data_IF_766228210738
#
_entry.id   IF_766228210738
#
_cell.length_a   1.000
_cell.length_b   1.000
_cell.length_c   1.000
_cell.angle_alpha   90.00
_cell.angle_beta   90.00
_cell.angle_gamma   90.00
#
_symmetry.space_group_name_H-M   'P 1'
#
loop_
_entity.id
_entity.type
_entity.pdbx_description
1 polymer ?
#
# COMPACT_ATOMS: atom_id res chain seq x y z
N UNK A 1 24.81 21.41 -13.71
CA UNK A 1 23.73 20.12 -14.82
C UNK A 1 22.20 20.70 -13.58
N UNK A 2 20.98 20.61 -14.13
CA UNK A 2 20.14 20.24 -13.38
C UNK A 2 19.54 18.77 -13.58
N UNK A 3 18.35 18.94 -12.80
CA UNK A 3 17.83 17.49 -12.33
C UNK A 3 17.68 16.94 -13.45
N UNK A 4 18.13 15.71 -14.15
CA UNK A 4 17.40 14.89 -14.73
C UNK A 4 16.11 14.85 -14.67
N UNK A 5 15.17 14.66 -16.39
CA UNK A 5 13.92 14.63 -16.25
C UNK A 5 12.92 13.52 -15.76
N UNK A 6 13.49 12.49 -15.16
CA UNK A 6 13.15 11.16 -14.16
C UNK A 6 13.15 11.25 -12.94
N UNK A 7 13.97 12.56 -12.96
CA UNK A 7 13.69 12.46 -11.05
C UNK A 7 13.00 14.09 -10.72
N UNK A 8 12.66 14.56 -11.70
CA UNK A 8 11.79 15.97 -11.30
C UNK A 8 10.74 15.99 -10.07
N UNK A 9 10.28 14.86 -9.86
CA UNK A 9 9.42 14.70 -8.44
C UNK A 9 10.40 14.14 -7.40
N UNK A 10 11.30 13.96 -7.13
CA UNK A 10 12.31 13.90 -6.00
C UNK A 10 12.20 15.56 -4.93
N UNK A 11 11.66 16.61 -5.82
CA UNK A 11 11.81 18.20 -5.07
C UNK A 11 11.01 18.07 -4.25
N UNK A 12 9.65 17.48 -3.69
CA UNK A 12 8.64 16.65 -2.86
C UNK A 12 8.99 16.14 -2.08
N UNK A 13 10.08 15.14 -1.77
CA UNK A 13 10.77 13.84 -0.58
C UNK A 13 11.02 14.87 0.62
N UNK A 14 11.52 15.88 0.58
CA UNK A 14 11.36 16.63 1.64
C UNK A 14 10.54 18.08 2.04
N UNK A 15 9.26 18.53 1.53
CA UNK A 15 8.45 19.07 1.55
C UNK A 15 7.28 18.50 1.43
N UNK A 16 6.64 17.86 3.37
CA UNK A 16 5.74 17.13 3.26
C UNK A 16 4.27 17.87 3.11
N UNK A 17 4.42 19.26 2.96
CA UNK A 17 3.20 19.76 2.28
C UNK A 17 2.61 19.37 0.85
N UNK A 18 4.08 20.01 0.30
CA UNK A 18 4.18 19.79 -1.13
C UNK A 18 3.71 18.41 -1.41
N UNK A 19 4.07 17.16 -0.90
CA UNK A 19 3.66 15.67 -0.93
C UNK A 19 2.23 15.51 -0.39
N UNK A 20 1.88 16.16 0.04
CA UNK A 20 0.48 16.12 0.43
C UNK A 20 -0.15 16.43 -0.47
N UNK A 21 -0.25 17.56 -1.18
CA UNK A 21 -0.63 18.16 -2.22
C UNK A 21 -0.70 17.46 -3.60
N UNK A 22 0.59 17.07 -4.02
CA UNK A 22 0.30 16.43 -5.27
C UNK A 22 -0.51 14.43 -4.67
N UNK A 23 -0.55 14.09 -3.42
CA UNK A 23 -0.85 13.51 -3.30
C UNK A 23 -2.71 13.67 -3.52
N UNK A 24 -2.93 14.63 -2.81
CA UNK A 24 -4.47 14.99 -3.03
C UNK A 24 -4.81 15.43 -4.75
N UNK A 25 -3.85 15.89 -5.36
CA UNK A 25 -4.02 15.84 -6.38
C UNK A 25 -4.24 14.32 -7.54
N UNK A 26 -3.33 13.60 -6.79
CA UNK A 26 -3.16 12.31 -7.74
C UNK A 26 -4.62 11.34 -7.50
N UNK A 27 -4.96 11.47 -6.40
CA UNK A 27 -6.49 10.91 -5.42
C UNK A 27 -7.39 12.11 -6.08
N UNK A 28 -7.51 13.09 -6.43
CA UNK A 28 -8.44 13.74 -7.65
C UNK A 28 -8.71 13.07 -8.64
N UNK A 29 -7.55 13.16 -9.38
CA UNK A 29 -7.76 12.50 -10.93
C UNK A 29 -7.66 11.09 -10.87
N UNK A 30 -7.57 10.22 -9.53
CA UNK A 30 -8.02 8.56 -9.84
C UNK A 30 -9.74 8.71 -9.47
N UNK A 31 -9.79 9.98 -8.35
CA UNK A 31 -11.47 9.78 -8.51
C UNK A 31 -12.22 10.85 -9.23
N UNK A 32 -11.21 11.19 -10.37
CA UNK A 32 -12.00 12.05 -11.67
C UNK A 32 -11.51 11.37 -12.30
N UNK A 33 -10.95 9.68 -12.83
CA UNK A 33 -10.73 8.90 -13.54
C UNK A 33 -12.08 7.79 -13.20
N UNK A 34 -12.24 7.67 -11.82
CA UNK A 34 -13.11 6.46 -11.63
C UNK A 34 -14.57 7.11 -12.20
N UNK A 35 -15.23 8.94 -11.60
CA UNK A 35 -15.81 9.12 -11.61
C UNK A 35 -16.27 9.56 -13.31
N UNK A 36 -15.03 9.74 -13.94
CA UNK A 36 -14.88 10.02 -15.51
C UNK A 36 -15.51 8.48 -16.33
N UNK A 37 -15.29 7.41 -15.85
CA UNK A 37 -15.37 6.25 -16.43
C UNK A 37 -16.36 5.39 -16.36
N UNK A 38 -17.23 6.47 -14.46
CA UNK A 38 -18.57 5.91 -14.01
C UNK A 38 -19.27 6.67 -15.20
N UNK A 39 -18.69 8.21 -15.13
CA UNK A 39 -19.99 8.94 -15.94
C UNK A 39 -19.58 8.73 -17.55
N UNK A 40 -18.78 7.85 -18.15
CA UNK A 40 -18.88 7.28 -19.75
C UNK A 40 -19.80 6.19 -19.78
N UNK A 41 -19.43 5.35 -18.87
CA UNK A 41 -20.52 4.42 -18.86
C UNK A 41 -22.04 4.65 -18.31
N UNK A 42 -22.33 5.76 -17.64
CA UNK A 42 -23.34 6.11 -17.21
C UNK A 42 -23.66 7.22 -18.71
N UNK A 43 -22.89 8.07 -19.34
CA UNK A 43 -23.13 8.77 -20.46
C UNK A 43 -23.56 8.46 -21.58
N UNK A 44 -23.91 7.11 -21.31
CA UNK A 44 -25.04 6.30 -22.04
C UNK A 44 -26.36 5.88 -21.19
N UNK A 45 -26.33 6.56 -19.87
CA UNK A 45 -27.69 6.23 -19.19
C UNK A 45 -27.47 7.51 -18.22
N UNK A 46 -28.56 8.03 -18.39
CA UNK A 46 -28.76 10.12 -17.92
C UNK A 46 -29.10 9.64 -16.41
N UNK A 47 -28.78 9.98 -15.47
CA UNK A 47 -29.55 11.84 -14.83
C UNK A 47 -27.94 12.55 -14.64
N UNK A 48 -29.00 14.07 -13.79
CA UNK A 48 -27.93 15.09 -14.10
C UNK A 48 -27.52 16.08 -12.43
N UNK A 49 -26.33 16.25 -12.25
CA UNK A 49 -25.61 17.32 -11.68
C UNK A 49 -25.83 18.02 -10.17
N UNK A 50 -25.26 18.66 -9.82
CA UNK A 50 -23.93 19.46 -9.55
C UNK A 50 -23.13 19.79 -7.87
N UNK A 51 -21.56 20.40 -7.95
CA UNK A 51 -21.28 21.21 -7.41
C UNK A 51 -20.18 21.87 -6.14
N UNK A 52 -19.17 21.62 -5.77
CA UNK A 52 -17.65 22.38 -4.79
C UNK A 52 -17.73 22.80 -4.01
N UNK A 53 -16.70 22.22 -3.26
CA UNK A 53 -15.37 22.58 -2.21
C UNK A 53 -15.19 24.51 -1.84
N UNK A 54 -15.01 24.26 -0.30
CA UNK A 54 -13.54 24.52 0.01
C UNK A 54 -13.19 24.62 1.14
N UNK A 55 -11.46 24.67 1.87
CA UNK A 55 -10.87 25.77 2.11
C UNK A 55 -10.65 25.36 3.83
N UNK A 56 -8.86 24.75 4.20
CA UNK A 56 -8.19 24.44 5.40
C UNK A 56 -7.02 24.35 5.09
N UNK A 57 -6.47 25.24 4.13
CA UNK A 57 -5.27 26.20 4.52
C UNK A 57 -4.95 25.74 5.92
N UNK A 58 -3.58 25.13 6.31
CA UNK A 58 -2.60 26.28 7.07
C UNK A 58 -1.71 25.15 8.05
N UNK A 59 -0.88 24.78 8.25
CA UNK A 59 0.31 24.24 8.78
C UNK A 59 1.20 22.57 8.38
N UNK A 60 2.18 22.86 7.69
CA UNK A 60 3.45 22.07 7.65
C UNK A 60 3.67 20.99 8.81
N UNK A 61 3.33 19.87 8.88
CA UNK A 61 4.06 18.71 10.14
C UNK A 61 5.47 18.12 9.43
N UNK A 62 5.83 17.77 10.24
CA UNK A 62 7.37 17.10 10.31
C UNK A 62 6.60 15.62 10.67
N UNK A 63 7.26 14.21 9.71
CA UNK A 63 6.44 13.02 9.29
C UNK A 63 6.69 11.91 10.40
N UNK A 64 6.02 12.32 11.52
CA UNK A 64 6.82 11.02 12.49
C UNK A 64 6.12 9.56 11.72
N UNK A 65 6.64 8.77 10.70
CA UNK A 65 6.09 7.47 9.89
C UNK A 65 5.35 6.48 10.30
N UNK A 66 6.14 6.47 11.70
CA UNK A 66 5.61 4.97 12.18
C UNK A 66 4.52 5.31 13.48
N UNK A 67 4.55 6.81 13.61
CA UNK A 67 2.90 6.81 13.99
C UNK A 67 2.04 7.18 13.05
N UNK A 68 1.90 7.74 12.32
CA UNK A 68 1.34 8.33 10.68
C UNK A 68 1.01 6.40 10.23
N UNK A 69 1.85 5.84 10.13
CA UNK A 69 1.03 4.48 9.55
C UNK A 69 0.15 3.72 11.49
N UNK A 70 0.65 4.22 12.61
CA UNK A 70 -0.64 3.93 12.84
C UNK A 70 -1.93 4.23 13.39
N UNK A 71 -1.92 5.33 12.91
CA UNK A 71 -3.43 6.55 12.76
C UNK A 71 -4.36 5.85 11.53
N UNK A 72 -3.36 5.75 10.63
CA UNK A 72 -3.58 4.85 9.38
C UNK A 72 -4.44 3.86 9.46
N UNK A 73 -3.62 2.72 10.05
CA UNK A 73 -3.68 1.17 10.03
C UNK A 73 -5.50 1.21 11.22
N UNK A 74 -5.10 2.46 12.13
CA UNK A 74 -6.47 2.12 13.48
C UNK A 74 -7.57 2.77 12.01
N UNK A 75 -7.28 3.91 11.47
CA UNK A 75 -8.74 4.11 10.51
C UNK A 75 -9.16 3.38 9.81
N UNK A 76 -8.03 2.08 8.93
CA UNK A 76 -8.90 1.31 7.57
C UNK A 76 -8.85 0.06 9.01
N UNK A 77 -8.68 -0.38 9.74
CA UNK A 77 -9.45 -1.18 10.62
C UNK A 77 -11.11 -0.70 11.30
N UNK A 78 -10.99 0.43 11.64
CA UNK A 78 -12.26 0.62 11.96
C UNK A 78 -13.33 0.46 10.78
N UNK A 79 -12.89 1.18 9.11
CA UNK A 79 -13.33 1.53 8.20
C UNK A 79 -13.63 -0.33 7.37
N UNK A 80 -12.50 -1.05 7.55
CA UNK A 80 -13.21 -2.31 7.33
C UNK A 80 -13.93 -3.11 8.43
N UNK A 81 -13.91 -2.76 9.67
CA UNK A 81 -14.88 -3.60 10.85
C UNK A 81 -16.45 -3.13 10.20
N UNK A 82 -16.44 -1.57 9.98
CA UNK A 82 -17.86 -0.92 9.98
C UNK A 82 -18.02 -1.68 8.54
N UNK A 83 -17.61 -2.24 7.57
CA UNK A 83 -17.96 -2.43 6.06
C UNK A 83 -18.42 -4.30 6.24
N UNK A 84 -17.53 -5.12 7.25
CA UNK A 84 -17.62 -6.38 7.46
C UNK A 84 -19.20 -5.90 8.30
N UNK A 85 -19.14 -5.38 9.40
CA UNK A 85 -20.37 -5.53 10.51
C UNK A 85 -21.64 -4.68 10.19
N UNK A 86 -21.61 -4.11 9.30
CA UNK A 86 -22.66 -2.71 8.60
C UNK A 86 -23.66 -3.65 7.42
N UNK A 87 -22.42 -2.83 6.34
CA UNK A 87 -22.62 -3.02 5.06
C UNK A 87 -23.12 -4.32 4.58
N UNK A 88 -21.86 -5.23 4.58
CA UNK A 88 -21.77 -6.90 3.94
C UNK A 88 -23.11 -7.68 4.80
N UNK A 89 -23.48 -7.55 6.66
CA UNK A 89 -24.07 -8.05 6.88
C UNK A 89 -25.27 -7.67 6.33
N UNK A 90 -25.92 -6.59 5.81
CA UNK A 90 -26.83 -6.02 6.03
C UNK A 90 -28.06 -5.31 7.39
N UNK A 91 -26.82 -5.12 8.03
CA UNK A 91 -27.11 -4.63 9.53
C UNK A 91 -27.94 -3.19 9.54
N UNK A 92 -26.92 -2.55 8.71
CA UNK A 92 -27.26 -0.90 8.47
C UNK A 92 -26.45 -0.86 7.16
N UNK A 93 -26.71 -1.72 5.66
CA UNK A 93 -26.59 -1.29 4.16
C UNK A 93 -27.26 -2.42 3.92
N UNK A 94 -26.86 -2.20 2.20
CA UNK A 94 -27.54 -3.27 1.32
C UNK A 94 -27.39 -4.59 1.39
N UNK A 95 -25.86 -5.20 2.09
CA UNK A 95 -25.46 -6.38 1.81
C UNK A 95 -24.54 -6.38 0.47
N UNK A 96 -24.43 -7.77 0.20
CA UNK A 96 -23.43 -7.57 -1.57
C UNK A 96 -24.48 -8.22 -2.57
N UNK A 97 -23.60 -8.65 -3.79
CA UNK A 97 -24.10 -9.41 -4.63
C UNK A 97 -23.97 -10.67 -4.22
N UNK A 98 -25.05 -11.40 -4.46
CA UNK A 98 -24.84 -13.40 -4.55
C UNK A 98 -25.23 -13.71 -5.38
N UNK A 99 -25.36 -15.51 -5.82
CA UNK A 99 -25.63 -15.85 -7.35
C UNK A 99 -25.79 -17.18 -6.50
N UNK A 100 -26.74 -18.00 -6.97
CA UNK A 100 -26.33 -19.53 -7.57
C UNK A 100 -25.45 -19.98 -8.00
N UNK A 101 -24.66 -20.93 -8.11
CA UNK A 101 -23.69 -21.62 -8.70
C UNK A 101 -23.79 -21.57 -9.81
N UNK A 102 -24.74 -21.22 -10.93
CA UNK A 102 -25.18 -21.18 -12.37
C UNK A 102 -24.62 -19.59 -12.92
N UNK A 103 -25.37 -18.83 -11.15
CA UNK A 103 -25.35 -17.65 -12.34
C UNK A 103 -26.63 -17.09 -12.56
N UNK A 104 -27.60 -17.56 -12.49
CA UNK A 104 -28.84 -17.63 -12.76
C UNK A 104 -30.35 -16.34 -12.04
N UNK A 105 -29.83 -16.08 -10.75
CA UNK A 105 -30.90 -15.66 -9.55
C UNK A 105 -29.96 -14.95 -8.99
N UNK A 106 -28.57 -13.96 -9.57
CA UNK A 106 -28.18 -13.29 -9.10
C UNK A 106 -28.98 -11.93 -8.61
N UNK A 107 -28.72 -11.94 -7.15
CA UNK A 107 -29.49 -10.64 -6.69
C UNK A 107 -28.49 -9.70 -4.91
N UNK A 108 -28.34 -8.40 -4.81
CA UNK A 108 -28.24 -8.25 -3.80
C UNK A 108 -28.44 -8.58 -2.12
N UNK A 109 -27.96 -9.11 -1.34
CA UNK A 109 -28.55 -9.66 -0.07
C UNK A 109 -27.67 -9.15 1.15
N UNK A 110 -28.41 -9.33 2.07
CA UNK A 110 -27.57 -9.38 3.47
C UNK A 110 -26.83 -10.81 3.19
N UNK A 111 -25.61 -11.02 4.01
CA UNK A 111 -24.93 -11.84 4.03
C UNK A 111 -24.35 -11.91 5.79
N UNK A 112 -24.61 -13.44 6.22
CA UNK A 112 -24.26 -13.53 7.98
C UNK A 112 -22.26 -13.94 7.66
N UNK A 113 -22.08 -13.55 8.47
CA UNK A 113 -20.69 -14.32 8.27
C UNK A 113 -20.62 -15.78 8.79
N UNK A 114 -19.56 -16.63 8.35
CA UNK A 114 -19.04 -18.12 8.66
C UNK A 114 -17.82 -17.46 9.49
N UNK A 115 -17.87 -18.12 10.50
CA UNK A 115 -16.82 -18.01 11.23
C UNK A 115 -16.10 -19.94 11.34
N UNK A 116 -16.67 -20.76 10.62
CA UNK A 116 -16.03 -22.11 10.73
C UNK A 116 -15.06 -22.12 9.83
N UNK A 117 -14.52 -23.36 9.16
CA UNK A 117 -13.73 -23.77 7.57
C UNK A 117 -14.33 -23.00 6.47
N UNK A 118 -15.25 -23.12 6.62
CA UNK A 118 -16.08 -22.96 5.24
C UNK A 118 -15.91 -21.47 5.43
N UNK A 119 -15.88 -20.49 5.70
CA UNK A 119 -15.11 -19.02 6.06
C UNK A 119 -14.03 -18.73 5.02
N UNK A 120 -13.15 -20.09 4.67
CA UNK A 120 -12.21 -19.79 4.13
C UNK A 120 -12.39 -20.09 2.32
N UNK A 121 -13.41 -20.56 2.01
CA UNK A 121 -14.04 -21.05 0.93
C UNK A 121 -14.08 -20.15 0.09
N UNK A 122 -13.20 -19.55 -1.37
CA UNK A 122 -13.18 -18.18 -1.73
C UNK A 122 -15.01 -18.61 -2.26
N UNK A 123 -16.14 -19.26 -2.23
CA UNK A 123 -16.91 -19.38 -3.46
C UNK A 123 -18.24 -19.04 -1.78
N UNK A 124 -17.58 -19.25 -0.32
CA UNK A 124 -18.63 -18.70 0.41
C UNK A 124 -18.76 -17.80 0.79
N UNK A 125 -19.77 -16.86 0.34
CA UNK A 125 -19.69 -15.38 0.82
C UNK A 125 -19.80 -14.73 2.43
N UNK A 126 -20.23 -15.74 3.04
CA UNK A 126 -20.18 -15.28 4.66
C UNK A 126 -18.84 -15.42 5.29
N UNK A 127 -17.76 -16.00 4.22
CA UNK A 127 -16.24 -15.86 4.32
C UNK A 127 -15.62 -13.98 4.37
N UNK A 128 -16.38 -13.37 3.43
CA UNK A 128 -16.21 -11.97 3.42
C UNK A 128 -16.48 -11.35 4.43
N UNK A 129 -17.77 -11.36 4.84
CA UNK A 129 -18.66 -10.75 6.11
C UNK A 129 -17.31 -11.30 7.26
N UNK A 130 -17.24 -12.28 7.51
CA UNK A 130 -15.67 -12.51 8.84
C UNK A 130 -14.72 -12.12 8.49
N UNK A 131 -14.54 -11.94 7.34
CA UNK A 131 -12.96 -11.58 6.80
C UNK A 131 -13.02 -10.26 7.55
N UNK A 132 -13.77 -9.15 7.11
CA UNK A 132 -13.81 -8.25 7.23
C UNK A 132 -14.15 -7.77 8.94
N UNK A 133 -14.94 -8.45 9.53
CA UNK A 133 -14.89 -8.24 10.92
C UNK A 133 -13.56 -8.56 11.68
N UNK A 134 -12.78 -9.96 11.39
CA UNK A 134 -11.66 -10.36 11.90
C UNK A 134 -10.47 -9.12 11.63
N UNK A 135 -10.26 -9.27 10.42
CA UNK A 135 -9.20 -8.20 10.13
C UNK A 135 -9.65 -6.83 10.54
N UNK A 136 -10.59 -5.78 10.30
CA UNK A 136 -10.91 -4.81 10.89
C UNK A 136 -10.48 -5.04 12.06
N UNK A 137 -11.27 -5.89 13.47
CA UNK A 137 -11.22 -5.34 14.67
C UNK A 137 -9.74 -5.96 15.03
N UNK A 138 -8.69 -6.44 14.22
CA UNK A 138 -7.14 -7.03 14.35
C UNK A 138 -6.42 -5.34 14.00
N UNK A 139 -7.26 -5.16 13.09
CA UNK A 139 -6.48 -3.57 12.20
C UNK A 139 -6.30 -2.75 13.32
N UNK A 140 -7.61 -2.67 14.19
CA UNK A 140 -7.68 -1.31 15.15
C UNK A 140 -6.79 -1.69 16.32
N UNK A 141 -6.70 -3.27 16.72
CA UNK A 141 -5.74 -3.31 17.86
C UNK A 141 -4.59 -3.01 17.28
N UNK A 142 -3.78 -3.94 16.12
CA UNK A 142 -2.66 -3.20 15.77
C UNK A 142 -2.00 -1.77 15.38
N UNK A 143 -3.06 -0.78 14.73
CA UNK A 143 -3.35 0.70 15.16
C UNK A 143 -2.68 1.04 16.25
N UNK A 144 -3.63 0.64 17.28
CA UNK A 144 -3.43 1.15 18.72
C UNK A 144 -2.09 0.97 19.07
N UNK A 145 -1.83 -0.37 18.86
CA UNK A 145 -0.40 -0.99 19.83
C UNK A 145 0.89 0.08 18.83
N UNK A 146 0.72 0.88 17.36
CA UNK A 146 1.82 1.46 16.60
C UNK A 146 1.49 2.74 17.45
N UNK A 147 0.61 2.88 17.73
CA UNK A 147 0.35 4.35 18.07
C UNK A 147 0.80 4.70 19.76
N UNK A 148 0.61 3.49 20.55
CA UNK A 148 1.07 3.54 21.64
C UNK A 148 3.05 3.13 21.90
N UNK A 149 3.61 2.50 21.05
CA UNK A 149 4.58 1.52 21.21
C UNK A 149 6.03 2.43 19.66
N UNK A 150 6.49 2.83 20.48
CA UNK A 150 7.80 3.25 18.95
C UNK A 150 8.67 2.09 18.97
N UNK A 151 8.84 2.07 17.65
CA UNK A 151 9.67 1.20 16.66
C UNK A 151 11.13 0.97 17.70
N UNK A 152 11.38 -0.92 17.58
CA UNK A 152 13.13 -0.68 18.24
C UNK A 152 14.02 -0.20 17.62
N UNK A 153 14.95 0.27 17.84
CA UNK A 153 16.37 0.75 17.81
C UNK A 153 16.93 -0.19 16.41
N UNK A 154 17.21 -1.20 16.49
CA UNK A 154 17.35 -2.38 15.92
C UNK A 154 16.91 -2.38 14.21
N UNK A 155 15.30 -2.52 14.45
CA UNK A 155 14.46 -2.14 13.01
C UNK A 155 14.26 -0.70 12.60
N UNK A 156 14.46 -0.26 13.30
CA UNK A 156 14.58 1.74 12.76
C UNK A 156 15.39 1.53 12.05
N UNK A 157 17.18 1.04 12.46
CA UNK A 157 18.27 1.13 11.48
C UNK A 157 18.09 0.90 10.47
N UNK A 158 18.27 -0.63 10.69
CA UNK A 158 17.90 -1.52 9.75
C UNK A 158 16.91 -1.68 8.91
N UNK A 159 15.53 -1.25 8.61
CA UNK A 159 14.57 -0.72 7.98
C UNK A 159 14.77 0.88 7.72
N UNK A 160 15.52 1.36 7.88
CA UNK A 160 15.72 3.03 7.56
C UNK A 160 14.67 4.02 7.54
N UNK A 161 13.87 3.57 8.50
CA UNK A 161 12.35 3.86 9.12
C UNK A 161 13.10 5.39 9.27
N UNK A 162 13.80 6.12 9.34
CA UNK A 162 13.61 7.87 8.80
C UNK A 162 13.85 8.23 7.64
N UNK A 163 13.80 7.29 7.12
CA UNK A 163 13.23 7.44 5.05
C UNK A 163 12.10 7.23 4.66
N UNK A 164 11.45 8.21 4.07
CA UNK A 164 10.31 7.87 3.67
C UNK A 164 9.95 6.88 2.41
N UNK A 165 10.97 6.58 1.52
CA UNK A 165 11.16 5.90 0.15
C UNK A 165 11.55 4.47 0.88
N UNK A 166 11.38 4.02 2.19
CA UNK A 166 11.56 2.83 2.70
C UNK A 166 9.77 2.70 2.82
N UNK A 167 9.11 3.36 3.13
CA UNK A 167 7.56 3.34 2.88
C UNK A 167 6.87 3.39 1.55
N UNK A 168 7.34 4.18 0.55
CA UNK A 168 7.18 3.86 -0.95
C UNK A 168 7.78 2.06 -1.48
N UNK A 169 8.78 1.68 -0.76
CA UNK A 169 9.04 0.34 -1.37
C UNK A 169 8.34 -0.52 -0.94
N UNK A 170 8.12 -0.86 0.51
CA UNK A 170 7.17 -1.57 1.16
C UNK A 170 5.70 -1.70 1.03
N UNK A 171 5.38 -0.42 0.78
CA UNK A 171 4.31 0.02 -0.02
C UNK A 171 3.76 -0.40 -1.07
N UNK A 172 4.19 -0.49 -2.10
CA UNK A 172 4.95 -1.13 -3.30
C UNK A 172 4.45 -2.89 -3.25
N UNK A 173 5.22 -3.06 -2.54
CA UNK A 173 5.23 -4.62 -2.06
C UNK A 173 3.51 -5.17 -2.06
N UNK A 174 3.28 -4.49 -0.88
CA UNK A 174 1.92 -4.82 -0.36
C UNK A 174 0.50 -4.66 -1.61
N UNK A 175 1.30 -3.66 -2.53
CA UNK A 175 -0.08 -3.38 -3.53
C UNK A 175 0.40 -4.13 -4.65
N UNK A 176 1.31 -4.76 -5.03
CA UNK A 176 1.55 -5.90 -6.41
C UNK A 176 0.96 -7.09 -6.00
N UNK A 177 1.49 -7.63 -4.20
CA UNK A 177 0.55 -8.66 -4.13
C UNK A 177 -0.47 -8.81 -4.01
N UNK A 178 -1.36 -7.62 -3.51
CA UNK A 178 -2.79 -7.59 -3.65
C UNK A 178 -3.27 -7.75 -5.20
N UNK A 179 -2.83 -7.36 -5.99
CA UNK A 179 -2.95 -6.97 -7.65
C UNK A 179 -2.88 -8.30 -7.98
N UNK A 180 -1.51 -9.51 -8.14
CA UNK A 180 -1.91 -10.56 -8.19
C UNK A 180 -2.83 -11.49 -7.73
N UNK A 181 -3.03 -11.14 -5.93
CA UNK A 181 -4.55 -11.80 -5.73
C UNK A 181 -5.76 -11.75 -6.56
N UNK A 182 -5.94 -10.17 -6.85
CA UNK A 182 -6.91 -9.83 -7.21
C UNK A 182 -7.32 -10.12 -8.63
N UNK A 183 -6.05 -10.80 -9.55
CA UNK A 183 -5.90 -11.01 -11.10
C UNK A 183 -6.09 -12.40 -11.05
N UNK A 184 -5.78 -13.31 -9.56
CA UNK A 184 -6.13 -14.48 -9.72
C UNK A 184 -7.69 -14.82 -9.58
N UNK A 185 -8.35 -13.92 -9.11
CA UNK A 185 -9.93 -13.81 -8.16
C UNK A 185 -10.87 -13.68 -9.66
N UNK A 186 -10.18 -12.81 -10.67
CA UNK A 186 -11.40 -12.40 -11.91
C UNK A 186 -11.65 -13.27 -13.19
N UNK A 187 -10.63 -14.82 -12.82
CA UNK A 187 -10.30 -15.64 -13.95
C UNK A 187 -11.45 -15.25 -15.30
N UNK A 188 -12.43 -14.95 -15.28
CA UNK A 188 -13.41 -14.75 -16.31
C UNK A 188 -13.41 -13.23 -17.27
N UNK A 189 -12.92 -12.11 -16.15
CA UNK A 189 -12.70 -11.08 -17.66
C UNK A 189 -11.31 -11.00 -17.78
N UNK A 190 -10.96 -11.26 -18.87
CA UNK A 190 -9.88 -11.21 -19.68
C UNK A 190 -8.93 -10.14 -19.37
N UNK A 191 -9.42 -8.48 -19.55
CA UNK A 191 -8.77 -7.20 -19.83
C UNK A 191 -8.78 -6.90 -18.33
N UNK A 192 -9.44 -7.04 -17.57
CA UNK A 192 -9.05 -7.16 -16.15
C UNK A 192 -7.82 -7.76 -15.70
N UNK A 193 -8.03 -9.39 -15.98
CA UNK A 193 -7.06 -10.06 -15.33
C UNK A 193 -5.29 -9.80 -16.23
N UNK A 194 -5.58 -9.79 -16.85
CA UNK A 194 -4.15 -9.11 -18.27
C UNK A 194 -3.61 -7.47 -17.26
N UNK A 195 -4.66 -6.78 -17.37
CA UNK A 195 -4.09 -5.61 -16.84
C UNK A 195 -3.50 -5.39 -15.36
N UNK A 196 -4.11 -5.94 -14.63
CA UNK A 196 -3.94 -6.30 -12.71
C UNK A 196 -2.14 -7.25 -12.71
N UNK A 197 -2.09 -8.02 -13.40
CA UNK A 197 -0.75 -9.23 -13.66
C UNK A 197 -0.21 -8.24 -14.70
N UNK A 198 -0.29 -7.55 -15.27
CA UNK A 198 0.89 -6.31 -15.50
C UNK A 198 1.23 -5.08 -15.36
N UNK A 199 0.38 -5.10 -14.42
CA UNK A 199 0.60 -3.91 -13.92
C UNK A 199 1.59 -4.57 -12.39
N UNK A 200 1.00 -5.35 -11.63
CA UNK A 200 1.50 -6.48 -10.87
C UNK A 200 3.14 -6.39 -10.73
N UNK A 201 3.51 -7.10 -12.51
CA UNK A 201 4.42 -7.18 -12.74
C UNK A 201 5.51 -5.68 -12.67
N UNK A 202 5.13 -4.88 -13.17
CA UNK A 202 5.71 -3.64 -13.57
C UNK A 202 6.29 -2.70 -11.90
N UNK A 203 5.09 -2.90 -10.83
CA UNK A 203 5.34 -2.54 -9.62
C UNK A 203 6.28 -3.38 -8.83
N UNK A 204 6.45 -4.91 -9.01
CA UNK A 204 7.53 -5.69 -8.36
C UNK A 204 8.87 -4.91 -9.06
N UNK A 205 9.20 -4.45 -9.75
CA UNK A 205 10.05 -3.30 -10.53
C UNK A 205 10.27 -2.29 -9.71
N UNK A 206 9.77 -1.59 -9.46
CA UNK A 206 9.46 -0.29 -8.53
C UNK A 206 9.68 -0.77 -7.36
N UNK A 207 9.50 -1.96 -6.59
CA UNK A 207 9.62 -2.19 -5.30
C UNK A 207 11.08 -2.32 -5.23
N UNK A 208 11.48 -3.16 -5.88
CA UNK A 208 13.12 -3.70 -6.12
C UNK A 208 13.94 -2.36 -6.39
N UNK A 209 13.83 -1.36 -7.23
CA UNK A 209 14.39 -0.43 -7.47
C UNK A 209 14.10 0.97 -6.35
N UNK A 210 13.23 0.93 -5.48
CA UNK A 210 12.97 1.63 -4.21
C UNK A 210 13.59 0.97 -2.98
N UNK A 211 13.22 -0.12 -3.04
CA UNK A 211 14.45 -0.76 -2.07
C UNK A 211 15.98 -0.67 -2.11
N UNK A 212 16.02 -1.07 -3.26
CA UNK A 212 17.63 -0.45 -3.52
C UNK A 212 18.22 0.50 -2.95
N UNK A 213 17.15 1.27 -3.40
CA UNK A 213 17.18 3.34 -3.54
C UNK A 213 17.77 3.37 -2.09
N UNK A 214 16.62 2.93 -1.04
CA UNK A 214 16.76 2.98 0.31
C UNK A 214 17.84 2.67 1.11
N UNK A 215 18.19 1.13 0.42
CA UNK A 215 19.31 0.40 1.16
C UNK A 215 20.91 1.51 1.27
N UNK A 216 20.91 1.29 -0.30
CA UNK A 216 22.31 2.15 -1.18
C UNK A 216 22.08 3.30 -0.92
N UNK A 217 21.59 4.08 0.14
CA UNK A 217 21.32 5.98 -0.53
C UNK A 217 22.61 6.64 -0.37
N UNK A 218 23.48 5.71 0.45
CA UNK A 218 25.00 6.54 0.60
C UNK A 218 25.44 6.40 -0.30
N UNK A 219 25.87 5.25 -1.54
CA UNK A 219 26.63 4.96 -2.44
C UNK A 219 25.59 5.81 -3.86
N UNK A 220 24.48 6.15 -3.54
CA UNK A 220 23.68 6.46 -5.08
C UNK A 220 24.16 7.40 -6.04
N UNK A 221 25.32 8.29 -5.75
CA UNK A 221 26.01 9.00 -6.21
C UNK A 221 27.50 8.57 -6.47
N UNK A 222 27.61 7.19 -6.48
CA UNK A 222 29.05 6.93 -6.90
C UNK A 222 29.34 6.17 -5.34
N UNK A 223 30.46 5.00 -5.70
CA UNK A 223 31.24 4.43 -4.26
C UNK A 223 32.12 5.20 -4.09
N UNK A 224 32.72 5.33 -2.05
CA UNK A 224 34.11 6.07 -1.85
C UNK A 224 35.38 5.45 -3.18
N UNK A 225 36.14 6.81 -3.37
CA UNK A 225 37.30 6.22 -4.07
C UNK A 225 38.09 6.00 -3.12
N UNK A 226 38.02 5.99 -2.19
CA UNK A 226 39.66 5.15 -1.09
C UNK A 226 38.75 3.82 -0.98
N UNK A 227 38.16 3.13 -1.10
CA UNK A 227 37.93 1.57 -1.35
C UNK A 227 39.02 0.84 -0.85
N UNK A 228 39.65 0.82 -1.15
CA UNK A 228 40.89 -0.19 -1.99
C UNK A 228 40.99 -1.12 -1.12
N UNK A 229 41.59 -1.18 0.03
CA UNK A 229 42.00 -2.47 0.69
C UNK A 229 40.53 -3.21 1.51
N UNK A 230 39.65 -2.97 1.16
CA UNK A 230 38.11 -3.52 1.76
C UNK A 230 37.85 -4.81 0.67
N UNK A 231 38.19 -4.50 -0.39
CA UNK A 231 37.51 -5.37 -1.78
C UNK A 231 39.16 -6.58 -1.89
N UNK A 232 40.05 -6.03 -1.04
CA UNK A 232 41.25 -7.76 -1.47
C UNK A 232 40.67 -8.60 -0.67
N UNK A 233 41.28 -10.10 -1.35
CA UNK A 233 41.01 -11.20 -0.67
C UNK A 233 41.66 -11.47 0.42
N UNK A 234 40.91 -12.03 1.48
CA UNK A 234 41.50 -12.47 2.57
C UNK A 234 41.95 -11.25 3.20
N UNK A 235 41.57 -9.91 3.38
CA UNK A 235 42.59 -8.63 3.92
C UNK A 235 41.78 -8.45 5.16
N UNK A 236 40.58 -9.33 5.57
CA UNK A 236 39.80 -9.61 6.79
C UNK A 236 39.16 -10.71 7.12
N UNK A 237 38.92 -11.20 8.58
CA UNK A 237 38.25 -12.08 8.89
C UNK A 237 36.58 -12.24 8.89
N UNK A 238 36.15 -10.68 8.08
CA UNK A 238 34.94 -10.22 8.14
C UNK A 238 34.63 -9.24 7.05
N UNK A 239 34.10 -9.75 5.44
CA UNK A 239 33.65 -8.88 4.67
C UNK A 239 33.23 -7.35 5.08
N UNK A 240 33.71 -6.49 4.73
CA UNK A 240 33.32 -4.73 4.80
C UNK A 240 33.04 -4.54 6.48
N UNK A 241 34.18 -5.49 7.29
CA UNK A 241 34.21 -4.69 8.63
C UNK A 241 35.57 -4.53 8.67
N UNK A 242 36.00 -3.58 9.07
CA UNK A 242 37.46 -2.95 9.34
C UNK A 242 38.19 -3.27 10.71
N UNK A 243 37.09 -3.46 11.57
CA UNK A 243 38.07 -3.96 12.75
C UNK A 243 38.08 -5.64 12.96
N UNK A 244 38.39 -6.52 11.96
CA UNK A 244 38.62 -7.27 11.49
C UNK A 244 39.72 -7.92 10.90
N UNK A 245 40.90 -7.24 10.61
CA UNK A 245 41.76 -7.04 9.78
C UNK A 245 42.65 -8.29 10.36
N UNK A 246 43.08 -8.96 9.30
CA UNK A 246 44.13 -10.26 9.52
C UNK A 246 45.53 -9.69 10.02
N UNK A 247 46.20 -9.99 10.93
CA UNK A 247 47.51 -9.78 11.26
C UNK A 247 48.27 -10.27 10.24
N UNK A 248 49.67 -9.38 9.65
CA UNK A 248 50.38 -10.62 9.07
C UNK A 248 51.06 -12.14 9.81
N UNK A 249 51.18 -13.23 9.02
CA UNK A 249 51.55 -14.54 9.57
C UNK A 249 53.36 -13.87 9.45
#
# INVERSE_FOLDING_TARGET
>A
MGLPWYRVHTVVLNDPGRLISVHIMHTALVAGWAGSMALYELSVFDPSDPVLDPMWRQGKPSLDLPKIFGIHLFLSGVACFGFGAFHVTGLYGPGIWVSDPYGLTGKVQPVSPSWGVEGFDPFVPGGIASHHIAAGTLGTLAGLFHLSVRPPQRLYKGLRMGNIETVLSSSIAAVFFAAFVVAGTMCPRGWFTFGHASFALLFFFGHIWHGASTLFRDVFAGIDPDLDAQVEFGAFKKLGDPTTRRQPV
#
